data_IF_333133114327
#
_entry.id   IF_333133114327
#
_cell.length_a   1.000
_cell.length_b   1.000
_cell.length_c   1.000
_cell.angle_alpha   90.00
_cell.angle_beta   90.00
_cell.angle_gamma   90.00
#
_symmetry.space_group_name_H-M   'P 1'
#
loop_
_entity.id
_entity.type
_entity.pdbx_description
1 polymer ?
#
# COMPACT_ATOMS: atom_id res chain seq x y z
N UNK A 1 10.25 -10.49 -1.04
CA UNK A 1 9.31 -11.87 -1.83
C UNK A 1 8.57 -13.07 -1.19
N UNK A 2 7.82 -13.30 -0.66
CA UNK A 2 6.95 -13.49 0.38
C UNK A 2 6.91 -15.40 -0.67
N UNK A 3 7.02 -16.53 0.16
CA UNK A 3 6.88 -18.23 -0.37
C UNK A 3 5.56 -18.14 -1.66
N UNK A 4 4.41 -17.55 -0.76
CA UNK A 4 3.12 -17.60 -0.85
C UNK A 4 2.82 -16.97 -2.73
N UNK A 5 3.78 -16.36 -2.93
CA UNK A 5 4.31 -15.40 -4.15
C UNK A 5 4.95 -15.94 -5.13
N UNK A 6 5.62 -17.09 -4.57
CA UNK A 6 6.91 -17.59 -5.69
C UNK A 6 6.15 -19.22 -5.84
N UNK A 7 4.97 -19.77 -5.14
CA UNK A 7 4.78 -20.62 -5.79
C UNK A 7 3.45 -20.55 -6.81
N UNK A 8 2.91 -19.30 -7.09
CA UNK A 8 2.45 -18.58 -7.91
C UNK A 8 3.07 -17.77 -9.15
N UNK A 9 4.07 -17.83 -9.35
CA UNK A 9 5.41 -17.63 -9.62
C UNK A 9 5.63 -18.52 -11.07
N UNK A 10 6.09 -19.64 -10.06
CA UNK A 10 6.34 -20.99 -10.57
C UNK A 10 5.08 -21.81 -11.50
N UNK A 11 4.10 -21.25 -11.67
CA UNK A 11 2.63 -22.17 -12.28
C UNK A 11 2.69 -21.19 -13.77
N UNK A 12 2.84 -20.24 -14.11
CA UNK A 12 2.39 -19.37 -15.41
C UNK A 12 4.49 -18.22 -15.89
N UNK A 13 4.58 -18.31 -16.97
CA UNK A 13 5.16 -17.90 -17.61
C UNK A 13 4.67 -16.58 -18.72
N UNK A 14 3.50 -16.72 -19.16
CA UNK A 14 2.82 -15.57 -19.89
C UNK A 14 2.01 -16.40 -21.02
N UNK A 15 1.46 -15.94 -22.39
CA UNK A 15 0.67 -16.55 -23.13
C UNK A 15 0.67 -15.37 -24.39
N UNK A 16 -0.18 -15.51 -25.27
CA UNK A 16 0.18 -15.16 -27.03
C UNK A 16 0.09 -13.49 -26.65
N UNK A 17 -1.36 -13.47 -25.75
CA UNK A 17 -1.38 -11.59 -25.47
C UNK A 17 -0.34 -10.89 -24.60
N UNK A 18 0.13 -11.72 -23.52
CA UNK A 18 1.14 -11.29 -22.88
C UNK A 18 1.95 -12.04 -22.83
N UNK A 19 3.19 -11.96 -23.31
CA UNK A 19 4.32 -12.81 -23.24
C UNK A 19 5.03 -12.52 -22.00
N UNK A 20 4.67 -11.84 -20.68
CA UNK A 20 5.17 -12.28 -19.65
C UNK A 20 3.94 -11.74 -18.62
N UNK A 21 4.15 -12.04 -17.21
CA UNK A 21 2.71 -11.79 -16.53
C UNK A 21 3.54 -11.24 -15.08
N UNK A 22 4.85 -11.25 -14.84
CA UNK A 22 5.38 -11.26 -13.49
C UNK A 22 6.45 -10.22 -13.31
N UNK A 23 6.53 -9.04 -12.38
CA UNK A 23 7.95 -8.79 -12.57
C UNK A 23 9.00 -9.36 -11.99
N UNK A 24 9.91 -9.00 -12.28
CA UNK A 24 11.58 -9.31 -11.72
C UNK A 24 12.27 -8.81 -11.52
N UNK A 25 12.78 -9.46 -9.84
CA UNK A 25 13.45 -7.71 -9.15
C UNK A 25 14.79 -7.38 -9.45
N UNK A 26 15.28 -8.08 -10.24
CA UNK A 26 16.71 -7.63 -10.75
C UNK A 26 16.69 -7.39 -12.22
N UNK A 27 15.01 -7.74 -12.98
CA UNK A 27 15.68 -7.15 -14.52
C UNK A 27 14.44 -5.45 -14.76
N UNK A 28 13.61 -5.77 -13.71
CA UNK A 28 12.97 -4.51 -14.23
C UNK A 28 12.81 -3.24 -13.07
N UNK A 29 14.24 -2.84 -13.74
CA UNK A 29 14.80 -1.49 -12.56
C UNK A 29 13.85 -0.84 -12.26
N UNK A 30 12.98 -0.31 -13.16
CA UNK A 30 11.89 0.67 -12.73
C UNK A 30 10.69 0.21 -11.27
N UNK A 31 11.13 -0.71 -10.82
CA UNK A 31 10.67 -1.11 -9.63
C UNK A 31 11.27 -0.63 -8.47
N UNK A 32 12.46 -0.05 -8.95
CA UNK A 32 13.09 1.12 -8.08
C UNK A 32 12.00 2.29 -7.48
N UNK A 33 11.30 2.45 -8.12
CA UNK A 33 10.11 3.60 -8.07
C UNK A 33 8.92 2.99 -7.46
N UNK A 34 7.91 3.84 -7.08
CA UNK A 34 7.18 3.46 -6.46
C UNK A 34 5.88 2.72 -7.63
N UNK A 35 5.72 1.81 -7.99
CA UNK A 35 5.35 0.97 -8.86
C UNK A 35 3.61 0.63 -8.42
N UNK A 36 3.43 0.67 -6.74
CA UNK A 36 1.98 0.68 -6.68
C UNK A 36 1.55 1.31 -5.64
N UNK A 37 0.45 1.69 -5.67
CA UNK A 37 -0.66 2.91 -4.76
C UNK A 37 -1.66 2.11 -4.08
N UNK A 38 -2.11 2.51 -3.12
CA UNK A 38 -3.39 2.33 -2.54
C UNK A 38 -3.90 3.79 -2.30
N UNK A 39 -5.21 3.39 -2.80
CA UNK A 39 -6.58 4.84 -2.45
C UNK A 39 -7.41 4.30 -1.14
N UNK A 40 -7.81 4.81 0.24
CA UNK A 40 -8.11 5.09 1.00
C UNK A 40 -9.57 5.87 1.04
N UNK A 41 -10.31 5.21 0.65
CA UNK A 41 -11.79 6.02 0.45
C UNK A 41 -12.85 6.01 2.00
N UNK A 42 -13.53 6.84 1.76
CA UNK A 42 -14.27 7.52 3.04
C UNK A 42 -15.31 6.38 3.01
N UNK A 43 -16.58 5.81 4.11
CA UNK A 43 -16.26 6.55 5.51
C UNK A 43 -14.98 6.04 6.23
N UNK A 44 -14.14 6.87 6.82
CA UNK A 44 -13.32 6.97 7.44
C UNK A 44 -12.88 5.95 8.96
N UNK A 45 -14.48 5.73 8.71
CA UNK A 45 -14.89 5.08 10.16
C UNK A 45 -14.68 3.52 9.58
N UNK A 46 -14.63 2.50 8.89
CA UNK A 46 -14.66 1.53 7.99
C UNK A 46 -14.47 1.74 6.54
N UNK A 47 -13.13 2.02 6.11
CA UNK A 47 -12.38 2.25 5.51
C UNK A 47 -12.79 1.60 3.99
N UNK A 48 -12.55 1.73 2.95
CA UNK A 48 -12.49 0.94 1.44
C UNK A 48 -10.79 1.14 1.05
N UNK A 49 -9.72 0.29 0.63
CA UNK A 49 -8.48 -0.34 0.48
C UNK A 49 -8.81 -0.72 -1.12
N UNK A 50 -8.12 0.16 -1.94
CA UNK A 50 -7.85 -0.56 -3.23
C UNK A 50 -6.66 -0.17 -3.89
N UNK A 51 -5.53 -1.47 -4.22
CA UNK A 51 -4.36 -1.43 -4.39
C UNK A 51 -4.52 -1.63 -5.94
N UNK A 52 -3.58 -0.66 -6.68
CA UNK A 52 -3.50 -0.33 -7.78
C UNK A 52 -2.19 0.04 -8.37
N UNK A 53 -2.05 -0.66 -9.44
CA UNK A 53 -0.61 0.35 -10.32
C UNK A 53 -0.52 1.66 -10.28
N UNK A 54 0.57 2.38 -9.64
CA UNK A 54 1.50 3.79 -9.46
C UNK A 54 0.80 4.47 -11.07
N UNK A 55 -0.26 5.03 -11.30
CA UNK A 55 -0.93 6.51 -12.23
C UNK A 55 0.38 6.90 -12.87
N UNK A 56 1.63 7.17 -12.15
CA UNK A 56 2.69 8.29 -13.21
C UNK A 56 3.31 6.63 -14.13
N UNK A 57 3.52 5.74 -14.01
CA UNK A 57 3.99 4.20 -14.61
C UNK A 57 3.59 4.91 -16.19
N UNK A 58 4.35 4.61 -17.15
CA UNK A 58 3.88 4.06 -18.57
C UNK A 58 2.91 2.98 -18.91
N UNK A 59 1.75 3.42 -19.96
CA UNK A 59 0.63 1.94 -20.36
C UNK A 59 1.48 0.76 -20.23
N UNK A 60 2.73 0.47 -21.03
CA UNK A 60 3.30 -0.45 -20.75
C UNK A 60 3.83 -1.27 -18.94
N UNK A 61 4.34 -0.32 -18.71
CA UNK A 61 4.47 -0.81 -17.13
C UNK A 61 3.52 -0.99 -16.27
N UNK A 62 2.62 -0.13 -16.55
CA UNK A 62 1.09 -0.07 -15.41
C UNK A 62 0.57 -1.45 -16.01
N UNK A 63 0.08 -2.21 -17.14
CA UNK A 63 -0.16 -3.30 -17.67
C UNK A 63 0.29 -3.96 -16.79
N UNK A 64 1.75 -4.46 -16.97
CA UNK A 64 2.38 -5.67 -16.57
C UNK A 64 2.20 -5.48 -15.17
N UNK A 65 2.46 -4.66 -14.45
CA UNK A 65 2.26 -4.01 -12.61
C UNK A 65 0.55 -4.75 -12.57
N UNK A 66 -0.75 -4.65 -13.06
CA UNK A 66 -1.51 -5.02 -12.76
C UNK A 66 -2.01 -6.30 -13.30
N UNK A 67 -1.55 -6.92 -14.32
CA UNK A 67 -1.38 -8.41 -14.53
C UNK A 67 -0.75 -9.23 -13.80
N UNK A 68 0.95 -8.43 -12.94
CA UNK A 68 1.36 -9.21 -11.49
C UNK A 68 0.56 -8.99 -10.81
N UNK A 69 -0.61 -7.88 -10.12
CA UNK A 69 -1.52 -8.06 -9.15
C UNK A 69 -2.30 -9.11 -9.20
N UNK A 70 -3.06 -9.11 -10.69
CA UNK A 70 -4.18 -10.08 -10.85
C UNK A 70 -3.59 -11.50 -10.83
N UNK A 71 -2.67 -11.72 -11.42
CA UNK A 71 -1.90 -13.09 -11.87
C UNK A 71 -1.27 -13.73 -10.15
N UNK A 72 -1.30 -12.79 -9.42
CA UNK A 72 -1.08 -13.16 -8.05
C UNK A 72 -1.97 -13.09 -7.03
N UNK A 73 -3.27 -13.03 -7.47
CA UNK A 73 -4.63 -12.51 -6.67
C UNK A 73 -3.87 -11.48 -5.18
N UNK A 74 -2.93 -10.70 -5.54
CA UNK A 74 -2.48 -9.25 -4.44
C UNK A 74 -3.52 -9.26 -4.05
N UNK A 75 -4.44 -8.32 -4.30
CA UNK A 75 -5.59 -7.54 -4.04
C UNK A 75 -6.22 -8.33 -2.75
N UNK A 76 -7.05 -9.54 -2.69
CA UNK A 76 -7.69 -10.31 -1.57
C UNK A 76 -6.59 -10.66 -0.28
N UNK A 77 -5.26 -11.00 -0.83
CA UNK A 77 -4.46 -11.30 0.19
C UNK A 77 -3.71 -10.80 1.09
N UNK A 78 -4.13 -9.22 0.72
CA UNK A 78 -3.41 -7.81 1.60
C UNK A 78 -4.03 -6.79 2.12
N UNK A 79 -5.68 -6.80 1.66
CA UNK A 79 -6.66 -6.60 2.50
C UNK A 79 -6.85 -6.61 3.87
N UNK A 80 -6.55 -8.03 4.09
CA UNK A 80 -6.29 -7.51 5.85
C UNK A 80 -5.49 -7.56 6.52
N UNK A 81 -3.95 -7.04 6.08
CA UNK A 81 -3.14 -6.83 6.17
C UNK A 81 -3.16 -5.15 6.44
N UNK A 82 -3.83 -4.30 5.16
CA UNK A 82 -4.32 -2.88 5.60
C UNK A 82 -5.34 -2.53 6.12
N UNK A 83 -6.31 -3.61 6.59
CA UNK A 83 -7.27 -3.30 8.21
C UNK A 83 -6.64 -3.44 9.47
N UNK A 84 -5.67 -4.29 9.54
CA UNK A 84 -4.57 -4.36 10.53
C UNK A 84 -3.65 -3.32 10.55
N UNK A 85 -3.23 -2.37 9.72
CA UNK A 85 -2.71 -1.54 9.82
C UNK A 85 -3.34 -0.24 10.21
N UNK A 86 -4.91 -0.34 9.66
CA UNK A 86 -5.26 1.05 10.19
C UNK A 86 -6.03 0.88 11.55
N UNK A 87 -6.10 -0.46 11.94
CA UNK A 87 -6.10 0.02 13.98
C UNK A 87 -5.33 -0.13 14.66
N UNK A 88 -3.95 -0.48 13.92
CA UNK A 88 -2.53 -0.02 14.70
C UNK A 88 -2.88 1.78 14.49
N UNK A 89 -3.08 1.67 13.11
CA UNK A 89 -2.89 3.58 13.20
C UNK A 89 -3.66 4.56 14.12
N UNK A 90 -5.02 4.09 13.95
CA UNK A 90 -5.89 4.62 15.31
C UNK A 90 -5.30 4.49 16.20
N UNK A 91 -5.02 3.67 16.98
CA UNK A 91 -4.10 3.55 18.53
C UNK A 91 -3.15 4.02 18.68
N UNK A 92 -2.37 3.87 17.46
CA UNK A 92 -0.90 5.26 17.61
C UNK A 92 -1.01 6.83 17.29
N UNK A 93 -2.18 6.69 16.76
CA UNK A 93 -2.58 8.79 16.22
C UNK A 93 -3.12 8.68 18.22
N UNK A 94 -4.68 7.79 18.49
CA UNK A 94 -5.41 8.36 19.83
C UNK A 94 -4.27 8.66 20.60
N UNK A 95 -2.65 7.95 20.93
CA UNK A 95 -1.64 8.22 21.61
C UNK A 95 -0.94 9.29 21.96
N UNK A 96 -0.54 9.77 19.98
CA UNK A 96 -0.58 10.54 19.76
C UNK A 96 -1.08 12.14 20.31
N UNK A 97 -1.94 12.07 19.98
CA UNK A 97 -3.22 13.19 20.55
C UNK A 97 -3.32 13.16 21.79
N UNK A 98 -3.09 12.31 22.96
CA UNK A 98 -3.47 12.37 24.06
C UNK A 98 -2.24 12.84 24.64
N UNK A 99 -0.67 12.60 24.26
CA UNK A 99 0.54 12.95 24.32
C UNK A 99 0.77 14.32 23.93
N UNK A 100 -0.12 15.24 23.02
CA UNK A 100 0.18 16.16 21.72
C UNK A 100 1.65 16.06 21.37
N UNK A 101 1.22 14.91 20.62
CA UNK A 101 2.67 14.66 19.24
C UNK A 101 1.81 15.26 18.40
N UNK A 102 2.43 15.78 17.06
CA UNK A 102 2.62 16.36 15.87
C UNK A 102 1.90 14.49 14.93
N UNK A 103 0.58 14.54 14.77
CA UNK A 103 0.11 13.10 14.77
C UNK A 103 0.75 13.23 13.30
N UNK A 104 1.08 14.46 11.76
CA UNK A 104 1.58 14.22 10.65
C UNK A 104 2.79 14.08 10.40
N UNK A 105 3.45 15.00 11.41
CA UNK A 105 5.09 14.94 11.25
C UNK A 105 5.57 13.22 11.77
N UNK A 106 4.76 12.62 12.69
CA UNK A 106 4.69 11.37 13.20
C UNK A 106 4.59 10.47 12.26
N UNK A 107 3.41 10.33 11.19
CA UNK A 107 3.24 9.89 10.09
C UNK A 107 4.44 10.03 9.04
N UNK A 108 4.86 11.09 8.78
CA UNK A 108 5.85 11.22 7.86
C UNK A 108 7.69 10.94 7.99
N UNK A 109 7.51 10.25 9.75
CA UNK A 109 8.61 9.47 9.89
C UNK A 109 8.41 8.56 9.91
N UNK A 110 7.39 8.00 10.15
CA UNK A 110 7.09 6.50 9.55
C UNK A 110 6.90 6.00 8.42
N UNK A 111 6.58 7.06 7.87
CA UNK A 111 6.84 6.62 5.99
C UNK A 111 8.33 6.60 5.64
N UNK A 112 8.95 7.61 5.79
CA UNK A 112 10.21 7.21 5.81
C UNK A 112 11.15 6.40 6.37
N UNK A 113 10.70 5.91 8.00
CA UNK A 113 11.70 4.74 7.87
C UNK A 113 10.92 3.08 7.05
N UNK A 114 9.60 3.56 6.76
CA UNK A 114 9.29 2.34 5.83
C UNK A 114 9.73 2.44 3.99
N UNK A 115 10.51 3.46 4.05
CA UNK A 115 10.84 3.33 2.43
C UNK A 115 12.03 2.53 2.42
N UNK A 116 12.86 2.20 3.41
CA UNK A 116 13.69 1.01 3.43
C UNK A 116 13.37 -0.47 3.90
N UNK A 117 13.52 -1.28 3.16
CA UNK A 117 14.51 -1.21 1.72
C UNK A 117 13.88 -0.49 0.53
N UNK A 118 12.81 -0.68 0.66
CA UNK A 118 11.92 -0.18 -0.45
C UNK A 118 10.78 0.59 -0.58
N UNK A 119 10.36 1.72 -1.67
CA UNK A 119 9.15 1.89 -1.75
C UNK A 119 7.88 1.05 -1.86
N UNK A 120 7.87 0.15 -2.41
CA UNK A 120 6.74 -0.54 -2.86
C UNK A 120 7.00 -1.82 -1.35
N UNK A 121 7.32 -1.65 -0.23
CA UNK A 121 6.98 -2.55 0.52
C UNK A 121 5.40 -1.90 1.20
N UNK A 122 4.82 -2.81 1.94
CA UNK A 122 3.20 -2.43 1.99
C UNK A 122 2.79 -1.80 3.55
N UNK A 123 4.45 -1.52 4.59
CA UNK A 123 4.15 -0.47 5.64
C UNK A 123 4.03 1.23 4.36
N UNK A 124 4.98 1.38 3.65
CA UNK A 124 5.51 2.78 2.55
C UNK A 124 4.16 2.94 2.41
N UNK A 125 3.95 2.42 1.42
CA UNK A 125 2.74 2.28 0.27
C UNK A 125 1.13 2.61 1.35
N UNK A 126 0.96 1.82 3.23
CA UNK A 126 0.30 2.45 3.41
C UNK A 126 -0.04 3.92 3.92
N UNK A 127 1.54 3.75 4.61
CA UNK A 127 1.72 5.35 5.05
C UNK A 127 1.52 6.97 3.80
N UNK A 128 1.99 6.43 2.60
CA UNK A 128 1.71 7.55 1.76
C UNK A 128 0.51 7.63 1.29
N UNK A 129 -0.41 6.36 1.27
CA UNK A 129 -1.86 6.81 0.95
C UNK A 129 -2.37 7.52 2.09
N UNK A 130 -2.07 7.61 3.21
CA UNK A 130 -2.88 8.68 4.41
C UNK A 130 -2.47 9.76 4.13
N UNK A 131 -1.06 9.64 3.75
CA UNK A 131 -0.55 11.19 3.49
C UNK A 131 -0.52 12.22 2.93
N UNK A 132 -1.21 11.28 1.96
CA UNK A 132 -1.47 11.51 0.31
C UNK A 132 -3.54 11.91 0.53
N UNK A 133 -4.02 11.44 1.03
CA UNK A 133 -5.47 11.58 1.61
C UNK A 133 -5.16 12.88 2.39
N UNK A 134 -5.72 14.55 2.08
CA UNK A 134 -6.02 15.08 2.90
C UNK A 134 -7.27 15.17 3.71
N UNK A 135 -8.34 14.38 2.92
CA UNK A 135 -9.68 14.16 4.13
C UNK A 135 -9.45 13.07 5.25
N UNK A 136 -8.51 12.21 4.85
CA UNK A 136 -8.56 10.75 5.78
C UNK A 136 -7.51 11.43 6.77
N UNK A 137 -6.47 12.47 6.33
CA UNK A 137 -5.24 12.96 7.78
C UNK A 137 -6.18 14.10 8.29
N UNK A 138 -7.46 14.72 7.93
CA UNK A 138 -7.77 15.11 8.75
C UNK A 138 -8.91 14.60 9.78
N UNK A 139 -8.90 13.27 9.31
CA UNK A 139 -10.18 12.70 9.93
C UNK A 139 -9.20 12.11 10.97
N UNK A 140 -7.91 11.78 11.32
CA UNK A 140 -6.71 11.13 12.19
C UNK A 140 -6.63 12.47 13.17
N UNK A 141 -6.11 13.15 12.57
CA UNK A 141 -5.82 14.81 13.53
C UNK A 141 -7.19 15.13 14.35
N UNK A 142 -7.96 15.72 13.34
CA UNK A 142 -9.36 16.23 14.15
C UNK A 142 -10.28 15.60 14.35
N UNK A 143 -10.95 14.74 14.14
CA UNK A 143 -12.00 13.93 14.00
C UNK A 143 -11.96 12.84 15.07
N UNK A 144 -13.08 12.56 15.51
CA UNK A 144 -13.31 11.42 16.39
C UNK A 144 -12.98 9.83 16.26
N UNK A 145 -11.69 9.60 17.21
CA UNK A 145 -11.47 7.94 16.61
C UNK A 145 -12.40 6.99 17.06
N UNK A 146 -12.67 5.89 16.55
CA UNK A 146 -13.43 4.74 16.80
C UNK A 146 -13.13 4.59 18.16
N UNK A 147 -13.85 4.11 19.32
CA UNK A 147 -13.39 3.86 20.49
C UNK A 147 -13.07 2.82 20.68
N UNK A 148 -13.75 1.67 20.07
CA UNK A 148 -13.39 0.69 20.16
C UNK A 148 -12.84 -0.62 18.79
N UNK A 149 -11.40 -0.73 18.87
CA UNK A 149 -10.49 -0.97 17.79
C UNK A 149 -9.65 -2.05 18.03
#
# INVERSE_FOLDING_TARGET
>A
MCDACQKEKGTKTGDTADPRFFLHPYFDVFIAEQVLELTVEAPFTAPVFNLHPSPVLTPARERLVARHLRELAIGPRYIRFFREQFRRLLRLVSKMRASKQDVRASLELFKANAEIPTLNGWEHIFYDAVLSNAAFLNFLENEDLPVNL
#
